data_IF_593562904392
#
_entry.id   IF_593562904392
#
_cell.length_a   1.000
_cell.length_b   1.000
_cell.length_c   1.000
_cell.angle_alpha   90.00
_cell.angle_beta   90.00
_cell.angle_gamma   90.00
#
_symmetry.space_group_name_H-M   'P 1'
#
loop_
_entity.id
_entity.type
_entity.pdbx_description
1 polymer ?
#
# COMPACT_ATOMS: atom_id res chain seq x y z
N UNK A 1 6.40 30.31 -0.05
CA UNK A 1 6.75 29.31 0.34
C UNK A 1 5.58 28.03 0.73
N UNK A 2 6.35 26.71 0.38
CA UNK A 2 5.71 25.84 0.30
C UNK A 2 6.37 24.71 1.16
N UNK A 3 5.61 24.01 1.86
CA UNK A 3 6.33 22.41 2.67
C UNK A 3 4.71 21.64 2.66
N UNK A 4 4.82 20.88 1.46
CA UNK A 4 3.69 19.79 1.33
C UNK A 4 3.99 19.43 2.17
N UNK A 5 2.68 18.13 2.98
CA UNK A 5 2.88 17.05 3.59
C UNK A 5 2.78 16.26 2.65
N UNK A 6 3.33 15.06 2.99
CA UNK A 6 3.40 13.72 2.16
C UNK A 6 2.19 13.06 2.21
N UNK A 7 1.45 13.16 0.94
CA UNK A 7 0.47 12.07 0.77
C UNK A 7 0.19 11.87 -0.57
N UNK A 8 -0.19 10.12 -0.49
CA UNK A 8 -0.08 9.89 -1.75
C UNK A 8 -1.45 9.92 -2.25
N UNK A 9 -1.66 10.98 -2.62
CA UNK A 9 -2.97 11.95 -3.65
C UNK A 9 -2.34 12.62 -4.94
N UNK A 10 -2.54 11.79 -5.81
CA UNK A 10 -2.60 12.44 -7.29
C UNK A 10 -2.78 13.78 -7.43
N UNK A 11 -4.14 14.38 -6.64
CA UNK A 11 -5.08 15.50 -6.80
C UNK A 11 -3.97 17.27 -7.20
N UNK A 12 -3.89 17.75 -7.89
CA UNK A 12 -3.35 18.85 -7.56
C UNK A 12 -3.64 19.61 -6.44
N UNK A 13 -2.66 20.34 -5.90
CA UNK A 13 -2.31 20.90 -4.09
C UNK A 13 -2.44 22.40 -4.61
N UNK A 14 -3.77 23.09 -4.41
CA UNK A 14 -3.91 24.93 -4.34
C UNK A 14 -3.07 25.25 -3.67
N UNK A 15 -2.18 26.17 -3.54
CA UNK A 15 -1.28 27.40 -3.16
C UNK A 15 -2.88 28.19 -2.85
N UNK A 16 -3.08 29.06 -4.13
CA UNK A 16 -3.56 29.88 -3.93
C UNK A 16 -4.13 30.23 -5.65
N UNK A 17 -5.70 30.90 -5.42
CA UNK A 17 -6.36 31.03 -6.94
C UNK A 17 -7.23 31.54 -6.26
N UNK A 18 -7.94 32.16 -7.67
CA UNK A 18 -8.99 32.65 -7.38
C UNK A 18 -10.42 32.21 -8.74
N UNK A 19 -11.56 32.04 -8.31
CA UNK A 19 -12.54 31.22 -8.37
C UNK A 19 -12.94 29.23 -8.19
N UNK A 20 -13.95 29.05 -9.30
CA UNK A 20 -13.99 27.36 -9.07
C UNK A 20 -14.25 27.04 -7.59
N UNK A 21 -15.12 27.86 -7.03
CA UNK A 21 -15.46 27.67 -5.38
C UNK A 21 -15.97 26.83 -5.10
N UNK A 22 -16.94 26.33 -5.99
CA UNK A 22 -18.65 25.78 -5.96
C UNK A 22 -19.63 26.49 -5.68
N UNK A 23 -19.20 27.96 -5.51
CA UNK A 23 -20.41 28.79 -5.32
C UNK A 23 -21.40 29.10 -6.67
N UNK A 24 -22.62 29.18 -6.58
CA UNK A 24 -23.89 28.86 -7.19
C UNK A 24 -24.10 30.30 -8.35
N UNK A 25 -23.45 31.39 -7.23
CA UNK A 25 -23.55 32.81 -8.30
C UNK A 25 -22.30 32.40 -9.29
N UNK A 26 -22.01 31.81 -9.62
CA UNK A 26 -21.03 31.78 -10.76
C UNK A 26 -20.52 30.14 -11.53
N UNK A 27 -20.18 30.59 -12.68
CA UNK A 27 -20.26 29.21 -13.49
C UNK A 27 -19.09 28.16 -12.56
N UNK A 28 -19.94 27.18 -12.95
CA UNK A 28 -18.52 26.06 -12.63
C UNK A 28 -16.97 25.89 -13.12
N UNK A 29 -17.11 26.56 -13.96
CA UNK A 29 -15.98 26.04 -14.98
C UNK A 29 -15.11 27.96 -15.09
N UNK A 30 -15.16 28.22 -13.85
CA UNK A 30 -14.79 29.83 -13.66
C UNK A 30 -13.20 30.31 -13.31
N UNK A 31 -13.02 29.01 -13.23
CA UNK A 31 -10.76 29.11 -12.70
C UNK A 31 -10.05 30.44 -13.58
N UNK A 32 -10.70 31.50 -12.51
CA UNK A 32 -9.85 33.12 -13.53
C UNK A 32 -8.08 32.37 -13.47
N UNK A 33 -7.31 32.12 -12.38
CA UNK A 33 -5.97 31.54 -12.13
C UNK A 33 -6.19 30.69 -10.87
N UNK A 34 -5.22 29.73 -10.71
CA UNK A 34 -4.67 29.10 -9.87
C UNK A 34 -3.30 28.56 -10.23
N UNK A 35 -2.25 28.81 -9.05
CA UNK A 35 -1.01 28.47 -8.37
C UNK A 35 -1.23 26.94 -7.28
N UNK A 36 -0.32 26.38 -8.42
CA UNK A 36 -0.97 24.36 -7.78
C UNK A 36 0.34 24.02 -7.54
N UNK A 37 0.55 22.48 -6.56
CA UNK A 37 1.94 21.64 -7.04
C UNK A 37 0.97 20.39 -7.72
N UNK A 38 1.65 19.45 -8.61
CA UNK A 38 1.32 18.02 -8.97
C UNK A 38 2.36 17.32 -8.46
N UNK A 39 1.94 15.99 -8.33
CA UNK A 39 3.22 15.33 -7.83
C UNK A 39 3.46 14.22 -9.33
N UNK A 40 4.80 14.55 -9.79
CA UNK A 40 4.99 13.70 -10.88
C UNK A 40 5.81 12.76 -10.38
N UNK A 41 5.88 11.66 -9.97
CA UNK A 41 6.97 10.51 -9.53
C UNK A 41 7.39 10.68 -8.09
N UNK A 42 8.73 11.04 -7.58
CA UNK A 42 9.03 11.35 -6.47
C UNK A 42 9.53 12.99 -6.14
N UNK A 43 8.49 13.77 -7.31
CA UNK A 43 9.21 15.44 -7.01
C UNK A 43 7.71 15.99 -7.10
N UNK A 44 7.43 17.23 -6.79
CA UNK A 44 6.55 18.24 -6.90
C UNK A 44 6.62 19.03 -7.75
N UNK A 45 5.96 19.31 -8.98
CA UNK A 45 5.74 19.92 -9.70
C UNK A 45 5.07 21.48 -9.38
N UNK A 46 5.71 23.04 -10.25
CA UNK A 46 4.89 23.51 -10.62
C UNK A 46 3.82 23.85 -11.32
N UNK A 47 2.16 23.98 -10.67
CA UNK A 47 1.43 24.12 -12.30
C UNK A 47 0.89 25.48 -11.86
N UNK A 48 0.91 26.34 -13.03
CA UNK A 48 -0.22 27.35 -13.17
C UNK A 48 -1.55 27.01 -13.92
N UNK A 49 -3.17 27.33 -13.56
CA UNK A 49 -4.17 26.73 -14.30
C UNK A 49 -4.83 27.91 -14.47
N UNK A 50 -5.69 28.40 -15.64
CA UNK A 50 -6.24 29.14 -15.81
C UNK A 50 -7.83 28.61 -16.97
N UNK A 51 -8.97 29.54 -16.62
CA UNK A 51 -9.96 29.02 -17.79
C UNK A 51 -10.22 29.78 -18.60
N UNK A 52 -10.21 29.57 -19.96
CA UNK A 52 -10.62 30.80 -21.21
C UNK A 52 -12.55 30.61 -21.05
N UNK A 53 -12.95 31.29 -22.14
CA UNK A 53 -14.41 31.29 -21.90
C UNK A 53 -15.02 29.58 -22.45
N UNK A 54 -15.95 29.49 -21.50
CA UNK A 54 -16.31 27.58 -21.63
C UNK A 54 -16.48 27.36 -23.33
N UNK A 55 -15.36 26.08 -23.51
CA UNK A 55 -15.46 25.70 -25.13
C UNK A 55 -16.04 24.05 -24.73
N UNK A 56 -16.24 23.22 -25.71
CA UNK A 56 -16.24 22.11 -26.05
C UNK A 56 -15.09 20.74 -25.09
N UNK A 57 -15.52 20.37 -23.88
CA UNK A 57 -14.72 19.66 -23.88
C UNK A 57 -13.56 20.28 -22.80
N UNK A 58 -12.08 19.83 -22.62
CA UNK A 58 -11.07 20.28 -21.44
C UNK A 58 -10.92 21.63 -22.57
N UNK A 59 -10.83 22.32 -23.56
CA UNK A 59 -10.51 23.24 -24.46
C UNK A 59 -10.41 24.17 -23.96
N UNK A 60 -10.82 24.91 -22.92
CA UNK A 60 -10.93 26.28 -21.89
C UNK A 60 -10.06 26.19 -20.94
N UNK A 61 -9.70 24.66 -20.40
CA UNK A 61 -8.63 24.74 -19.28
C UNK A 61 -7.01 25.45 -20.26
N UNK A 62 -6.85 25.88 -19.35
CA UNK A 62 -4.87 25.96 -19.78
C UNK A 62 -4.42 26.13 -18.50
N UNK A 63 -3.17 24.90 -18.74
CA UNK A 63 -2.53 24.31 -17.73
C UNK A 63 -0.91 24.34 -18.29
N UNK A 64 -0.02 24.95 -17.12
CA UNK A 64 1.32 24.86 -17.64
C UNK A 64 1.81 24.03 -16.21
N UNK A 65 2.74 23.09 -16.27
CA UNK A 65 3.32 22.45 -15.71
C UNK A 65 4.84 22.66 -16.10
N UNK A 66 5.73 22.69 -14.92
CA UNK A 66 7.12 22.83 -14.65
C UNK A 66 7.77 21.97 -15.08
N UNK A 67 9.18 21.99 -16.33
CA UNK A 67 9.79 20.41 -15.86
C UNK A 67 10.76 20.34 -14.77
N UNK A 68 11.11 21.36 -14.40
CA UNK A 68 11.79 21.06 -13.14
C UNK A 68 10.55 21.57 -11.99
N UNK A 69 11.27 20.80 -11.09
CA UNK A 69 10.35 19.86 -9.63
C UNK A 69 11.38 19.99 -8.77
N UNK A 70 11.23 19.52 -7.14
CA UNK A 70 11.44 19.66 -5.68
C UNK A 70 10.96 18.25 -5.35
N UNK A 71 12.15 17.27 -5.07
CA UNK A 71 11.40 16.50 -4.03
C UNK A 71 10.51 16.21 -3.24
N UNK A 72 9.52 15.53 -2.81
CA UNK A 72 8.66 15.21 -1.88
C UNK A 72 9.56 15.37 -0.80
N UNK A 73 8.62 15.39 0.11
CA UNK A 73 9.19 15.61 1.74
C UNK A 73 10.40 16.31 2.04
N UNK A 74 11.00 17.01 1.33
CA UNK A 74 12.47 17.92 1.45
C UNK A 74 11.82 19.65 1.83
N UNK A 75 10.68 19.67 3.13
CA UNK A 75 10.43 20.51 3.54
C UNK A 75 10.43 21.69 2.70
N UNK A 76 10.83 22.97 3.40
CA UNK A 76 10.22 23.98 2.76
C UNK A 76 10.82 24.31 1.27
N UNK A 77 10.49 24.82 0.48
CA UNK A 77 10.85 25.17 -1.16
C UNK A 77 9.39 26.67 -1.32
N UNK A 78 10.67 27.31 -1.87
CA UNK A 78 10.38 28.53 -2.45
C UNK A 78 9.79 28.70 -4.42
N UNK A 79 8.66 28.64 -4.45
CA UNK A 79 7.81 28.57 -5.76
C UNK A 79 6.96 30.02 -6.61
N UNK A 80 7.38 30.48 -7.94
CA UNK A 80 7.20 31.21 -8.33
C UNK A 80 6.39 30.82 -9.54
N UNK A 81 5.67 31.41 -10.02
CA UNK A 81 5.17 31.60 -11.86
C UNK A 81 5.03 33.36 -11.96
N UNK A 82 5.39 33.60 -13.01
CA UNK A 82 4.94 35.01 -13.64
C UNK A 82 4.86 34.39 -15.05
N UNK A 83 3.19 35.27 -15.43
CA UNK A 83 2.76 35.24 -16.40
C UNK A 83 1.78 36.29 -16.84
N UNK A 84 1.52 36.94 -18.19
CA UNK A 84 1.12 37.62 -18.87
C UNK A 84 0.02 37.14 -19.83
N UNK A 85 -1.29 37.40 -19.67
CA UNK A 85 -2.81 36.74 -20.35
C UNK A 85 -2.43 37.35 -21.11
N UNK A 86 -2.92 36.59 -22.49
CA UNK A 86 -2.50 37.14 -24.12
C UNK A 86 -1.62 36.20 -24.39
N UNK A 87 -0.15 36.67 -23.85
CA UNK A 87 1.36 36.24 -24.14
C UNK A 87 1.59 34.87 -24.00
N UNK A 88 1.21 33.91 -24.60
CA UNK A 88 1.46 32.30 -23.96
C UNK A 88 3.01 32.01 -23.64
N UNK A 89 4.30 33.08 -24.32
CA UNK A 89 5.70 32.68 -24.40
C UNK A 89 6.01 33.55 -22.88
N UNK A 90 5.42 34.66 -22.51
CA UNK A 90 5.83 35.33 -21.15
C UNK A 90 5.89 34.35 -20.11
N UNK A 91 5.28 33.44 -19.89
CA UNK A 91 4.76 32.44 -18.40
C UNK A 91 6.72 31.88 -18.41
N UNK A 92 6.94 32.09 -16.81
CA UNK A 92 7.82 31.33 -15.93
C UNK A 92 7.50 31.06 -15.05
N UNK A 93 8.37 29.73 -14.45
CA UNK A 93 8.27 29.39 -13.47
C UNK A 93 9.83 29.11 -12.65
N UNK A 94 9.46 29.55 -11.46
CA UNK A 94 10.92 29.13 -10.43
C UNK A 94 10.92 28.60 -9.63
N UNK A 95 11.77 27.56 -9.16
CA UNK A 95 11.99 26.61 -8.11
C UNK A 95 13.46 26.80 -7.30
N UNK A 96 12.82 26.62 -5.92
CA UNK A 96 14.19 27.49 -5.22
C UNK A 96 15.04 28.13 -6.17
N UNK A 97 14.77 29.20 -6.60
CA UNK A 97 15.10 30.72 -7.42
C UNK A 97 16.29 30.03 -8.47
N UNK A 98 15.80 29.01 -8.92
CA UNK A 98 15.74 28.80 -10.10
C UNK A 98 15.14 28.82 -11.10
N UNK A 99 14.92 29.21 -12.02
CA UNK A 99 14.70 29.51 -13.23
C UNK A 99 14.23 27.79 -14.24
N UNK A 100 12.59 27.79 -14.57
CA UNK A 100 12.48 26.52 -15.31
C UNK A 100 11.17 27.12 -16.06
N UNK A 101 11.22 26.80 -17.91
CA UNK A 101 10.29 26.29 -18.82
C UNK A 101 9.26 25.18 -17.70
N UNK A 102 8.57 24.77 -19.29
CA UNK A 102 7.18 24.07 -18.90
C UNK A 102 6.41 23.46 -19.72
N UNK A 103 5.76 22.65 -19.82
CA UNK A 103 4.70 22.46 -20.58
C UNK A 103 3.35 22.58 -20.37
N UNK A 104 2.87 23.12 -21.76
CA UNK A 104 1.11 23.37 -21.89
C UNK A 104 0.24 22.35 -22.25
N UNK A 105 -0.82 22.18 -21.66
CA UNK A 105 -1.20 20.62 -21.97
C UNK A 105 -2.84 20.95 -22.09
N UNK A 106 -3.99 20.06 -21.86
CA UNK A 106 -5.30 20.39 -22.22
C UNK A 106 -5.78 21.41 -23.45
N UNK A 107 -6.00 22.42 -22.93
CA UNK A 107 -6.21 23.78 -24.24
C UNK A 107 -5.18 24.57 -24.66
N UNK A 108 -4.15 23.77 -23.84
CA UNK A 108 -2.37 24.65 -24.52
C UNK A 108 -2.20 25.77 -24.21
N UNK A 109 -1.60 26.23 -24.59
CA UNK A 109 -0.73 27.88 -24.80
C UNK A 109 -1.66 28.91 -26.01
N UNK A 110 -2.30 29.56 -25.09
CA UNK A 110 -3.67 30.80 -25.67
C UNK A 110 -3.23 31.80 -25.66
N UNK A 111 -3.51 32.71 -26.49
CA UNK A 111 -3.72 34.29 -26.58
C UNK A 111 -5.08 34.81 -25.96
N UNK A 112 -6.14 33.89 -25.78
CA UNK A 112 -7.66 34.34 -25.10
C UNK A 112 -6.91 34.78 -23.67
N UNK A 113 -7.78 35.93 -23.35
CA UNK A 113 -8.17 36.28 -22.02
C UNK A 113 -8.99 34.98 -20.65
N UNK A 114 -8.54 35.43 -19.48
CA UNK A 114 -9.38 34.42 -18.49
C UNK A 114 -10.83 34.92 -18.45
N UNK A 115 -11.20 33.50 -18.01
CA UNK A 115 -12.47 33.83 -17.48
C UNK A 115 -12.60 35.42 -15.94
N UNK A 116 -12.72 36.29 -16.39
CA UNK A 116 -13.09 37.69 -15.08
C UNK A 116 -14.50 37.31 -14.40
N UNK A 117 -14.94 37.30 -12.98
CA UNK A 117 -15.69 37.48 -12.15
C UNK A 117 -14.83 37.62 -11.04
N UNK A 118 -15.97 38.19 -10.03
CA UNK A 118 -15.63 38.46 -8.42
C UNK A 118 -15.51 37.00 -7.45
N UNK A 119 -15.63 36.11 -8.20
CA UNK A 119 -15.38 34.87 -7.14
C UNK A 119 -14.32 34.98 -6.27
N UNK A 120 -13.87 33.81 -5.68
CA UNK A 120 -13.35 34.05 -4.78
C UNK A 120 -12.32 33.77 -4.76
N UNK A 121 -10.87 34.56 -3.94
CA UNK A 121 -9.37 34.27 -3.68
C UNK A 121 -9.35 33.09 -2.41
N UNK A 122 -8.89 31.97 -2.53
CA UNK A 122 -8.60 30.62 -1.50
C UNK A 122 -7.31 30.71 -1.65
N UNK A 123 -6.89 30.52 -0.53
CA UNK A 123 -5.58 30.37 -0.27
C UNK A 123 -5.45 29.03 0.50
N UNK A 124 -4.41 27.65 0.52
CA UNK A 124 -4.43 26.48 0.57
C UNK A 124 -5.47 26.02 0.71
N UNK A 125 -6.66 25.70 -0.67
CA UNK A 125 -7.93 25.02 -0.62
C UNK A 125 -7.51 23.64 -0.84
N UNK A 126 -7.49 22.64 0.08
CA UNK A 126 -7.12 21.41 -0.15
C UNK A 126 -5.56 21.04 0.12
N UNK A 127 -4.91 22.04 0.55
CA UNK A 127 -3.53 21.86 0.61
C UNK A 127 -3.27 21.61 1.99
N UNK A 128 -2.49 20.03 1.90
CA UNK A 128 -2.26 19.59 2.69
C UNK A 128 -0.95 19.91 3.28
N UNK A 129 0.14 20.58 3.94
CA UNK A 129 1.16 21.18 4.27
C UNK A 129 1.25 22.43 5.22
N UNK A 130 2.73 23.32 5.19
CA UNK A 130 2.89 24.55 5.71
C UNK A 130 2.79 25.40 4.39
N UNK A 131 1.88 26.93 4.17
CA UNK A 131 2.38 27.62 3.47
C UNK A 131 3.08 29.01 4.27
N UNK A 132 3.40 29.98 3.92
CA UNK A 132 4.28 30.83 4.40
C UNK A 132 4.61 32.41 2.95
N UNK A 133 4.67 33.19 3.34
CA UNK A 133 4.82 34.11 2.45
C UNK A 133 3.88 33.90 0.98
N UNK A 134 2.70 33.58 1.05
CA UNK A 134 2.69 33.81 0.19
C UNK A 134 1.85 35.50 -0.69
N UNK A 135 1.94 35.38 -1.95
CA UNK A 135 1.85 37.05 -2.31
C UNK A 135 1.26 36.90 -3.86
N UNK A 136 0.66 38.28 -4.22
CA UNK A 136 -0.01 38.25 -5.72
C UNK A 136 1.03 39.61 -5.95
N UNK A 137 1.45 39.81 -7.18
CA UNK A 137 1.86 40.93 -7.68
C UNK A 137 1.27 41.24 -8.98
N UNK A 138 1.16 42.70 -9.64
CA UNK A 138 0.20 42.96 -10.54
C UNK A 138 1.42 44.04 -11.49
N UNK A 139 2.52 42.95 -11.36
CA UNK A 139 3.55 43.13 -12.31
C UNK A 139 4.20 41.89 -12.40
N UNK A 140 4.91 41.72 -13.65
CA UNK A 140 5.63 40.41 -13.84
C UNK A 140 7.66 40.60 -13.28
N UNK A 141 7.31 40.45 -12.35
CA UNK A 141 8.56 40.54 -11.37
C UNK A 141 10.01 39.87 -12.38
N UNK A 142 10.75 40.65 -12.52
CA UNK A 142 12.28 39.99 -12.93
C UNK A 142 13.19 39.04 -12.44
N UNK A 143 14.09 38.53 -13.25
CA UNK A 143 14.33 37.21 -13.55
C UNK A 143 15.45 37.00 -11.90
N UNK A 144 15.97 38.76 -11.57
CA UNK A 144 16.73 38.59 -10.47
C UNK A 144 16.29 38.82 -9.00
N UNK A 145 15.07 39.18 -9.53
CA UNK A 145 14.29 39.39 -7.55
C UNK A 145 13.59 37.77 -7.90
N UNK A 146 13.27 37.28 -8.82
CA UNK A 146 12.67 35.93 -8.02
C UNK A 146 13.74 34.71 -7.76
N UNK A 147 15.03 34.87 -8.62
CA UNK A 147 16.47 34.48 -7.49
C UNK A 147 16.39 34.48 -6.24
N UNK A 148 16.79 36.17 -6.07
CA UNK A 148 17.07 36.70 -4.66
C UNK A 148 15.58 36.22 -3.78
N UNK A 149 14.78 36.01 -4.00
CA UNK A 149 13.56 35.86 -2.87
C UNK A 149 14.28 34.70 -1.92
N UNK A 150 14.90 33.41 -2.85
CA UNK A 150 15.25 32.02 -2.70
C UNK A 150 16.63 32.23 -2.53
N UNK A 151 16.77 32.82 -0.27
CA UNK A 151 17.93 33.04 0.26
C UNK A 151 18.19 31.65 1.08
N UNK A 152 18.62 30.57 1.00
CA UNK A 152 18.31 29.56 1.84
C UNK A 152 19.78 29.32 2.40
N UNK A 153 19.83 29.46 3.95
CA UNK A 153 21.13 28.67 4.64
C UNK A 153 20.88 27.91 4.79
N UNK A 154 22.76 26.46 4.61
CA UNK A 154 22.39 25.27 4.96
C UNK A 154 22.34 24.13 3.71
N UNK A 155 22.72 25.04 2.49
CA UNK A 155 23.11 23.62 1.53
C UNK A 155 22.05 23.17 0.71
N UNK A 156 22.12 23.03 -0.84
CA UNK A 156 21.03 22.27 -1.09
C UNK A 156 20.37 20.86 -0.41
N UNK A 157 18.99 20.91 -0.45
CA UNK A 157 18.90 20.13 -0.19
C UNK A 157 18.45 18.20 -0.89
N UNK A 158 19.68 17.72 -0.13
CA UNK A 158 19.35 16.11 -1.00
C UNK A 158 18.33 15.26 -0.35
N UNK A 159 17.64 14.26 -0.93
CA UNK A 159 17.41 13.50 -0.27
C UNK A 159 18.28 12.20 0.34
N UNK A 160 18.53 12.82 1.33
CA UNK A 160 19.14 11.35 1.92
C UNK A 160 18.12 10.01 3.14
N UNK A 161 18.84 9.16 2.62
CA UNK A 161 18.21 8.31 3.00
C UNK A 161 18.71 7.88 4.28
N UNK A 162 18.06 7.53 5.49
CA UNK A 162 17.79 7.51 6.56
C UNK A 162 19.19 6.44 7.08
N UNK A 163 19.67 6.72 8.20
CA UNK A 163 20.74 4.88 8.34
C UNK A 163 20.28 3.53 8.41
N UNK A 164 20.88 2.79 7.77
CA UNK A 164 20.36 1.57 8.49
C UNK A 164 20.69 0.94 9.44
N UNK A 165 19.65 0.67 9.84
CA UNK A 165 19.62 0.38 11.69
C UNK A 165 18.48 0.17 12.22
N UNK A 166 18.90 -1.70 12.73
CA UNK A 166 18.20 -2.64 12.68
C UNK A 166 16.24 -1.90 13.48
N UNK A 167 15.49 -2.22 13.43
CA UNK A 167 14.06 -1.71 13.99
C UNK A 167 14.26 -1.89 15.49
N UNK A 168 13.70 -1.09 16.46
CA UNK A 168 13.39 -1.42 17.57
C UNK A 168 11.95 -2.54 17.66
N UNK A 169 11.37 -3.84 17.74
CA UNK A 169 10.29 -4.11 18.05
C UNK A 169 10.30 -4.75 19.55
N UNK A 170 8.95 -4.03 20.07
CA UNK A 170 8.53 -3.97 21.07
C UNK A 170 7.84 -5.31 21.38
N UNK A 171 7.37 -5.97 22.97
CA UNK A 171 6.44 -6.45 23.50
C UNK A 171 6.45 -7.74 22.21
N UNK A 172 7.74 -8.71 22.06
CA UNK A 172 7.50 -9.41 21.83
C UNK A 172 7.55 -10.63 22.43
N UNK A 173 6.22 -11.63 22.84
CA UNK A 173 6.11 -13.05 23.94
C UNK A 173 7.18 -13.49 23.42
N UNK A 174 7.81 -14.12 24.60
CA UNK A 174 9.05 -15.41 24.50
C UNK A 174 8.12 -16.39 23.75
N UNK A 175 9.11 -16.91 23.49
CA UNK A 175 8.46 -18.25 22.42
C UNK A 175 7.46 -18.05 21.38
N UNK A 176 7.44 -17.34 21.12
CA UNK A 176 6.71 -16.24 19.59
C UNK A 176 7.25 -15.40 18.56
N UNK A 177 6.92 -15.66 17.31
CA UNK A 177 6.99 -14.56 16.36
C UNK A 177 5.68 -13.90 16.09
N UNK A 178 6.58 -12.59 16.11
CA UNK A 178 5.12 -10.83 16.27
C UNK A 178 5.17 -10.67 14.52
N UNK A 179 4.29 -10.58 14.11
CA UNK A 179 4.61 -9.76 12.65
C UNK A 179 3.71 -8.48 12.83
N UNK A 180 4.39 -7.40 13.14
CA UNK A 180 4.04 -5.94 13.00
C UNK A 180 3.48 -5.30 11.69
N UNK A 181 2.38 -4.72 11.51
CA UNK A 181 1.68 -4.67 9.98
C UNK A 181 1.39 -3.00 10.29
N UNK A 182 2.40 -2.42 9.63
CA UNK A 182 2.46 -0.87 9.55
C UNK A 182 1.78 -0.35 8.07
N UNK A 183 0.89 0.51 7.60
CA UNK A 183 0.17 0.84 6.39
C UNK A 183 0.84 2.32 6.25
N UNK A 184 0.78 2.73 5.07
CA UNK A 184 0.95 3.73 4.61
C UNK A 184 3.03 4.47 4.43
N UNK A 185 3.35 3.04 4.36
CA UNK A 185 5.19 3.57 3.78
C UNK A 185 5.40 4.87 2.91
N UNK A 186 6.05 5.62 3.05
CA UNK A 186 6.07 6.78 1.94
C UNK A 186 6.06 6.04 0.04
N UNK A 187 6.34 5.22 0.21
CA UNK A 187 7.08 4.75 -1.70
C UNK A 187 7.56 2.94 -0.79
N UNK A 188 7.77 2.24 -2.27
CA UNK A 188 7.52 0.58 -2.62
C UNK A 188 9.17 0.38 -2.90
N UNK A 189 10.18 1.37 -3.07
CA UNK A 189 11.17 1.32 -3.84
C UNK A 189 12.54 1.62 -2.81
N UNK A 190 12.21 2.31 -1.53
CA UNK A 190 13.41 3.08 -0.83
C UNK A 190 12.84 2.85 0.62
N UNK A 191 13.62 2.82 0.54
CA UNK A 191 13.54 3.17 2.59
C UNK A 191 13.60 4.68 2.70
N UNK A 192 13.22 5.14 3.88
CA UNK A 192 13.13 6.98 4.14
C UNK A 192 14.00 7.45 4.50
N UNK A 193 13.73 8.46 3.80
CA UNK A 193 14.48 9.54 3.49
C UNK A 193 14.44 10.30 5.12
N UNK A 194 15.32 11.00 5.37
CA UNK A 194 15.86 12.43 6.54
C UNK A 194 14.93 12.99 6.52
N UNK A 195 13.53 12.78 7.64
CA UNK A 195 12.72 13.58 8.02
C UNK A 195 11.01 13.06 7.55
N UNK A 196 11.15 11.72 6.80
CA UNK A 196 10.07 10.77 6.93
C UNK A 196 9.91 9.94 8.37
N UNK A 197 9.12 9.80 9.22
CA UNK A 197 8.69 8.69 9.88
C UNK A 197 8.05 7.85 9.29
N UNK A 198 8.45 6.74 10.36
CA UNK A 198 8.15 5.42 10.25
C UNK A 198 6.50 5.40 10.65
N UNK A 199 5.98 4.52 9.67
CA UNK A 199 4.58 4.41 9.85
C UNK A 199 3.78 3.54 11.18
N UNK A 200 2.79 3.95 11.57
CA UNK A 200 2.39 3.70 12.53
C UNK A 200 1.76 2.70 12.84
N UNK A 201 1.80 1.48 13.67
CA UNK A 201 1.52 -0.08 13.43
C UNK A 201 -0.23 -0.52 13.57
N UNK A 202 -0.71 -1.14 12.18
CA UNK A 202 -2.15 -0.87 12.16
C UNK A 202 -3.03 -2.03 12.96
N UNK A 203 -1.81 -3.18 12.95
CA UNK A 203 -2.32 -4.66 13.50
C UNK A 203 -0.73 -5.24 13.79
N UNK A 204 -0.98 -6.05 14.85
CA UNK A 204 0.06 -7.08 15.09
C UNK A 204 -0.75 -8.61 15.08
N UNK A 205 0.27 -9.64 14.97
CA UNK A 205 -0.17 -10.77 14.97
C UNK A 205 0.99 -11.55 15.33
N UNK A 206 0.49 -12.26 16.08
CA UNK A 206 1.83 -13.23 16.43
C UNK A 206 1.29 -15.36 16.24
N UNK A 207 2.62 -15.81 15.73
CA UNK A 207 3.22 -16.70 15.25
C UNK A 207 4.35 -17.80 15.69
N UNK A 208 4.30 -18.74 15.61
CA UNK A 208 5.38 -19.70 15.95
C UNK A 208 6.31 -19.55 15.54
N UNK A 209 6.52 -19.80 13.86
CA UNK A 209 7.39 -19.32 12.71
C UNK A 209 8.13 -18.48 11.95
N UNK A 210 9.41 -17.96 11.46
CA UNK A 210 9.37 -17.07 10.83
C UNK A 210 9.07 -17.46 9.24
N UNK A 211 7.87 -17.66 9.36
CA UNK A 211 6.67 -17.88 8.44
C UNK A 211 5.59 -16.94 8.04
N UNK A 212 5.27 -16.65 6.67
CA UNK A 212 3.85 -16.18 6.66
C UNK A 212 3.05 -16.27 4.92
N UNK A 213 2.27 -17.08 5.42
CA UNK A 213 1.38 -17.56 3.67
C UNK A 213 0.94 -16.27 2.99
N UNK A 214 0.60 -15.05 4.11
CA UNK A 214 -0.92 -14.15 2.99
C UNK A 214 -0.39 -13.09 4.67
N UNK A 215 -0.85 -12.16 4.31
CA UNK A 215 -1.32 -10.88 4.84
C UNK A 215 -2.52 -11.35 5.68
N UNK A 216 -2.78 -10.89 7.24
CA UNK A 216 -3.92 -10.86 7.70
C UNK A 216 -4.92 -10.24 6.95
N UNK A 217 -6.05 -10.27 6.78
CA UNK A 217 -7.22 -9.40 6.74
C UNK A 217 -7.67 -8.24 7.11
N UNK A 218 -7.48 -6.92 6.27
CA UNK A 218 -8.00 -5.66 6.88
C UNK A 218 -9.63 -5.35 6.90
N UNK A 219 -10.26 -4.63 7.96
CA UNK A 219 -11.12 -4.33 7.63
C UNK A 219 -11.82 -2.74 8.35
N UNK A 220 -12.98 -2.51 7.92
CA UNK A 220 -13.23 -1.69 8.42
C UNK A 220 -14.23 -1.45 9.55
N UNK A 221 -14.31 -0.20 10.20
CA UNK A 221 -15.27 -0.05 10.96
C UNK A 221 -16.77 -0.34 11.07
N UNK A 222 -17.02 -1.26 10.01
CA UNK A 222 -17.96 -1.97 9.97
C UNK A 222 -18.00 -3.87 10.09
N UNK A 223 -16.81 -3.61 9.83
CA UNK A 223 -16.48 -5.44 10.09
C UNK A 223 -16.23 -5.62 8.93
N UNK A 224 -16.35 -5.34 7.49
CA UNK A 224 -16.49 -5.55 6.31
C UNK A 224 -14.77 -5.36 5.68
N UNK A 225 -14.57 -6.17 4.74
CA UNK A 225 -13.22 -6.89 4.11
C UNK A 225 -12.71 -5.35 3.46
N UNK A 226 -12.29 -4.44 4.07
CA UNK A 226 -11.20 -3.44 2.89
C UNK A 226 -9.84 -3.81 2.45
N UNK A 227 -9.53 -2.99 1.54
CA UNK A 227 -7.80 -3.30 1.25
C UNK A 227 -7.70 -2.71 2.19
N UNK A 228 -6.00 -2.80 2.63
CA UNK A 228 -4.85 -2.04 2.64
C UNK A 228 -4.15 -0.98 2.42
N UNK A 229 -4.06 0.12 3.17
CA UNK A 229 -3.29 1.38 2.94
C UNK A 229 -1.82 0.99 2.39
N UNK A 230 -1.52 0.70 1.04
CA UNK A 230 -0.05 0.16 0.75
C UNK A 230 0.37 1.89 -0.16
N UNK A 231 1.60 1.48 0.04
CA UNK A 231 2.64 0.38 0.76
C UNK A 231 2.37 0.54 1.67
N UNK A 232 2.98 -1.17 1.83
CA UNK A 232 3.21 -1.61 3.54
C UNK A 232 4.54 -1.86 4.06
N UNK A 233 4.29 -1.32 5.61
CA UNK A 233 5.71 -1.63 5.84
C UNK A 233 5.47 -3.46 6.76
N UNK A 234 5.57 -4.83 6.81
CA UNK A 234 5.32 -5.83 7.66
C UNK A 234 7.10 -6.00 8.12
N UNK A 235 7.07 -6.10 9.45
CA UNK A 235 8.51 -6.70 10.68
C UNK A 235 7.94 -7.87 11.05
N UNK A 236 8.76 -8.61 11.04
CA UNK A 236 8.95 -9.90 11.58
C UNK A 236 9.66 -10.34 12.55
N UNK A 237 9.40 -10.17 14.08
CA UNK A 237 10.81 -10.29 15.33
C UNK A 237 10.65 -11.43 16.18
N UNK A 238 11.52 -11.93 16.33
CA UNK A 238 11.48 -12.76 17.28
C UNK A 238 12.72 -12.48 18.04
N UNK A 239 13.07 -13.45 19.72
CA UNK A 239 14.23 -13.90 19.71
C UNK A 239 14.56 -15.19 19.76
N UNK A 240 15.75 -15.85 18.76
CA UNK A 240 15.70 -16.84 18.62
C UNK A 240 17.18 -17.60 18.73
N UNK A 241 17.02 -18.83 19.64
CA UNK A 241 18.50 -19.47 20.46
C UNK A 241 19.79 -19.73 19.24
N UNK A 242 20.64 -19.24 19.19
CA UNK A 242 21.86 -18.93 18.37
C UNK A 242 23.05 -19.26 19.28
N UNK A 243 23.29 -20.07 19.53
CA UNK A 243 24.71 -20.21 20.13
C UNK A 243 25.89 -19.73 19.31
N UNK A 244 27.12 -19.26 20.16
CA UNK A 244 28.05 -19.52 19.23
C UNK A 244 28.47 -19.53 18.04
N UNK A 245 28.59 -19.06 17.21
CA UNK A 245 28.80 -19.78 15.49
C UNK A 245 28.87 -19.09 14.73
N UNK A 246 29.05 -19.47 13.67
CA UNK A 246 28.94 -19.25 12.09
C UNK A 246 27.68 -19.63 11.20
N UNK A 247 26.70 -18.79 10.69
CA UNK A 247 25.61 -19.31 10.19
C UNK A 247 25.12 -18.45 8.74
N UNK A 248 24.53 -19.65 7.77
CA UNK A 248 24.06 -18.92 6.62
C UNK A 248 22.93 -18.45 7.24
N UNK A 249 22.19 -17.51 7.10
CA UNK A 249 20.89 -17.36 6.60
C UNK A 249 20.11 -17.05 5.07
N UNK A 250 18.67 -17.30 5.18
CA UNK A 250 18.44 -17.19 3.67
C UNK A 250 16.71 -16.60 4.30
N UNK A 251 16.85 -15.38 3.07
CA UNK A 251 15.36 -15.12 3.20
C UNK A 251 14.43 -15.08 2.14
N UNK A 252 12.99 -15.14 2.28
CA UNK A 252 12.34 -15.12 0.82
C UNK A 252 11.69 -13.82 0.94
N UNK A 253 11.66 -13.06 0.00
CA UNK A 253 10.41 -12.01 0.05
C UNK A 253 9.96 -11.33 -1.29
N UNK A 254 8.54 -11.35 -1.68
CA UNK A 254 8.77 -10.87 -3.27
C UNK A 254 9.00 -9.82 -3.76
N UNK A 255 9.62 -8.16 -2.37
CA UNK A 255 9.56 -7.11 -3.00
C UNK A 255 10.77 -6.67 -1.55
N UNK A 256 11.18 -5.43 -1.85
CA UNK A 256 12.13 -5.12 -1.16
C UNK A 256 12.24 -5.92 0.48
N UNK A 257 13.36 -6.18 0.42
CA UNK A 257 13.36 -6.54 2.30
C UNK A 257 14.84 -6.65 2.83
N UNK A 258 15.01 -6.74 4.28
CA UNK A 258 16.11 -7.07 5.14
C UNK A 258 16.25 -7.79 6.32
N UNK A 259 17.00 -8.41 6.44
CA UNK A 259 16.73 -9.25 8.04
C UNK A 259 18.14 -9.04 8.52
N UNK A 260 17.74 -8.83 9.59
CA UNK A 260 18.72 -7.99 11.02
C UNK A 260 19.05 -9.40 11.86
N UNK A 261 20.03 -9.31 12.60
CA UNK A 261 20.42 -10.12 13.54
C UNK A 261 21.30 -9.40 14.92
N UNK A 262 21.05 -9.20 15.74
CA UNK A 262 21.66 -8.45 17.11
C UNK A 262 22.11 -6.89 16.39
N UNK A 263 21.34 -6.47 15.43
CA UNK A 263 21.91 -4.75 15.19
C UNK A 263 22.51 -5.21 13.61
N UNK A 264 22.79 -6.34 13.06
CA UNK A 264 23.94 -6.51 12.05
C UNK A 264 23.03 -6.96 11.03
N UNK A 265 23.37 -6.28 9.62
CA UNK A 265 22.38 -6.53 8.56
C UNK A 265 22.94 -7.97 8.05
N UNK A 266 22.09 -9.16 7.64
CA UNK A 266 22.83 -10.13 7.29
C UNK A 266 22.19 -10.15 5.60
N UNK A 267 20.88 -10.13 5.55
CA UNK A 267 21.23 -9.85 3.75
C UNK A 267 19.83 -8.96 3.56
N UNK A 268 19.43 -8.73 2.12
CA UNK A 268 18.53 -8.29 1.69
C UNK A 268 18.13 -8.45 0.50
N UNK A 269 16.54 -8.19 0.03
CA UNK A 269 16.32 -8.36 -1.70
C UNK A 269 16.37 -6.95 -1.81
N UNK A 270 16.19 -6.51 -3.32
CA UNK A 270 15.82 -4.97 -4.22
C UNK A 270 14.57 -5.20 -4.20
N UNK A 271 14.05 -3.78 -4.13
CA UNK A 271 12.89 -3.60 -4.69
C UNK A 271 12.42 -3.76 -6.36
N UNK A 272 11.16 -4.58 -6.40
CA UNK A 272 10.48 -5.17 -7.47
C UNK A 272 10.80 -3.81 -8.85
N UNK A 273 11.53 -3.30 -9.81
CA UNK A 273 11.17 -2.68 -10.30
C UNK A 273 10.74 -3.17 -11.74
N UNK A 274 10.53 -4.19 -12.01
CA UNK A 274 10.27 -5.32 -13.17
C UNK A 274 8.78 -4.53 -13.36
N UNK A 275 8.17 -3.90 -14.72
CA UNK A 275 7.12 -3.50 -15.12
C UNK A 275 5.95 -5.08 -15.26
N UNK A 276 4.90 -4.96 -14.52
CA UNK A 276 3.76 -6.12 -14.65
C UNK A 276 4.08 -6.86 -16.56
N UNK A 277 4.09 -7.83 -16.71
CA UNK A 277 4.26 -8.41 -17.95
C UNK A 277 2.58 -7.99 -18.76
N UNK A 278 2.93 -7.51 -20.08
CA UNK A 278 1.70 -7.67 -20.85
C UNK A 278 1.35 -8.44 -20.91
N UNK A 279 1.29 -9.98 -21.25
CA UNK A 279 1.20 -10.90 -21.23
C UNK A 279 1.48 -11.81 -22.59
N UNK A 280 2.17 -11.04 -23.21
CA UNK A 280 3.04 -11.77 -24.32
C UNK A 280 4.36 -12.54 -23.81
N UNK A 281 5.09 -12.07 -22.50
CA UNK A 281 6.11 -12.76 -22.13
C UNK A 281 6.38 -14.32 -22.13
N UNK A 282 7.03 -14.73 -22.73
CA UNK A 282 7.64 -15.90 -21.97
C UNK A 282 7.22 -16.01 -20.66
N UNK A 283 6.73 -17.67 -20.62
CA UNK A 283 6.27 -18.08 -19.32
C UNK A 283 7.72 -18.17 -18.47
N UNK A 284 8.04 -17.71 -17.02
CA UNK A 284 8.70 -17.40 -16.30
C UNK A 284 9.81 -18.89 -15.96
N UNK A 285 10.41 -19.56 -16.16
CA UNK A 285 10.98 -21.02 -15.79
C UNK A 285 10.28 -21.17 -15.15
N UNK A 286 10.22 -22.71 -14.37
CA UNK A 286 10.83 -23.04 -12.58
C UNK A 286 11.67 -22.57 -12.28
N UNK A 287 12.39 -21.95 -10.90
CA UNK A 287 13.60 -22.20 -10.75
C UNK A 287 14.03 -23.59 -10.02
N UNK A 288 15.25 -23.75 -10.41
CA UNK A 288 15.89 -24.67 -9.45
C UNK A 288 15.84 -24.27 -8.27
N UNK A 289 15.42 -25.38 -7.07
CA UNK A 289 16.13 -25.62 -5.86
C UNK A 289 17.84 -24.94 -5.76
N UNK A 290 17.52 -24.24 -4.32
CA UNK A 290 19.37 -24.21 -3.73
C UNK A 290 19.43 -25.16 -3.27
N UNK A 291 19.12 -26.18 -2.61
CA UNK A 291 19.57 -26.97 -1.77
C UNK A 291 18.79 -28.91 -2.57
N UNK A 292 18.69 -29.74 -3.03
CA UNK A 292 18.12 -31.30 -3.36
C UNK A 292 16.84 -31.15 -2.40
N UNK A 293 15.90 -31.28 -2.77
CA UNK A 293 14.49 -31.60 -2.15
C UNK A 293 13.75 -30.30 -1.32
N UNK A 294 14.61 -28.82 -1.74
CA UNK A 294 13.74 -27.63 -0.91
C UNK A 294 12.90 -27.58 -1.83
N UNK A 295 11.79 -27.08 -0.77
CA UNK A 295 10.55 -26.30 -1.38
C UNK A 295 11.10 -25.04 -2.31
N UNK A 296 10.43 -24.87 -3.31
CA UNK A 296 10.98 -24.09 -4.77
C UNK A 296 9.87 -22.46 -4.25
N UNK A 297 10.67 -21.11 -4.31
CA UNK A 297 10.08 -19.87 -3.89
C UNK A 297 8.74 -19.77 -4.76
N UNK A 298 8.02 -19.35 -4.63
CA UNK A 298 6.45 -18.82 -5.41
C UNK A 298 6.89 -18.01 -6.52
N UNK A 299 5.79 -17.76 -7.50
CA UNK A 299 6.27 -16.93 -8.31
C UNK A 299 6.54 -15.41 -8.04
N UNK A 300 8.00 -14.82 -9.17
CA UNK A 300 8.33 -13.70 -8.19
C UNK A 300 8.53 -13.68 -7.29
N UNK A 301 8.82 -14.57 -5.92
CA UNK A 301 9.53 -14.21 -4.88
C UNK A 301 11.16 -14.43 -4.94
N UNK A 302 11.86 -13.53 -4.46
CA UNK A 302 13.40 -13.11 -4.43
C UNK A 302 13.66 -14.18 -3.16
N UNK A 303 15.17 -14.81 -3.22
CA UNK A 303 15.71 -15.46 -2.36
C UNK A 303 17.01 -14.80 -2.40
N UNK A 304 17.14 -14.61 -1.15
CA UNK A 304 18.57 -14.45 -0.71
C UNK A 304 19.36 -14.66 0.61
N UNK A 305 20.66 -15.11 0.50
CA UNK A 305 21.64 -15.21 1.54
C UNK A 305 22.18 -14.51 1.84
N UNK A 306 22.99 -14.90 3.36
CA UNK A 306 24.25 -13.99 3.86
C UNK A 306 23.98 -14.94 4.58
N UNK A 307 26.10 -15.12 5.42
CA UNK A 307 26.19 -15.32 6.57
C UNK A 307 26.78 -14.16 7.89
N UNK A 308 26.57 -14.63 8.87
CA UNK A 308 26.38 -13.94 9.71
C UNK A 308 27.47 -14.83 11.08
N UNK A 309 28.61 -14.16 11.47
CA UNK A 309 29.84 -14.75 12.56
C UNK A 309 29.05 -13.76 14.03
N UNK A 310 28.97 -14.85 14.56
CA UNK A 310 28.56 -14.62 16.34
C UNK A 310 29.61 -14.91 17.45
N UNK A 311 30.52 -15.34 16.60
CA UNK A 311 31.42 -16.10 17.65
C UNK A 311 32.18 -14.72 18.28
N UNK A 312 32.45 -14.49 19.87
CA UNK A 312 32.71 -13.98 20.90
C UNK A 312 31.71 -12.58 21.18
N UNK A 313 30.56 -12.48 20.38
CA UNK A 313 29.44 -11.68 20.46
C UNK A 313 29.07 -12.39 22.07
N UNK A 314 28.20 -11.30 22.95
CA UNK A 314 27.54 -11.79 23.89
C UNK A 314 26.46 -11.42 23.32
N UNK A 315 25.19 -11.84 23.80
CA UNK A 315 23.74 -11.78 23.36
C UNK A 315 23.45 -10.02 23.89
N UNK A 316 22.71 -9.58 22.85
CA UNK A 316 22.33 -7.77 23.39
C UNK A 316 22.24 -8.14 24.81
N UNK A 317 22.26 -6.95 25.54
CA UNK A 317 22.67 -6.17 26.89
C UNK A 317 21.10 -6.73 27.67
N UNK A 318 21.44 -7.78 28.68
CA UNK A 318 20.78 -7.90 29.74
C UNK A 318 19.94 -8.94 30.57
N UNK A 319 20.93 -10.11 29.77
CA UNK A 319 20.16 -11.24 29.98
C UNK A 319 21.44 -12.03 30.89
N UNK A 320 20.95 -12.95 31.74
CA UNK A 320 21.31 -13.92 32.55
C UNK A 320 22.67 -15.10 31.76
N UNK A 321 23.31 -15.39 32.69
CA UNK A 321 24.27 -16.27 31.99
C UNK A 321 23.95 -17.70 31.23
N UNK A 322 22.75 -17.87 31.50
CA UNK A 322 22.06 -19.10 30.69
C UNK A 322 21.22 -18.36 29.52
N UNK A 323 21.72 -17.05 28.96
CA UNK A 323 20.95 -16.54 27.62
C UNK A 323 21.99 -16.14 26.59
N UNK A 324 23.00 -17.10 26.83
CA UNK A 324 24.20 -16.34 25.57
C UNK A 324 24.21 -16.91 23.96
N UNK A 325 23.15 -17.51 24.32
CA UNK A 325 22.77 -18.00 23.20
C UNK A 325 21.58 -17.10 22.25
N UNK A 326 20.81 -16.35 23.08
CA UNK A 326 19.10 -16.12 22.63
C UNK A 326 20.06 -14.41 21.57
N UNK A 327 19.55 -14.78 20.63
CA UNK A 327 19.69 -13.31 19.72
C UNK A 327 18.36 -12.79 19.17
N UNK A 328 18.38 -11.22 18.97
CA UNK A 328 17.10 -10.69 18.44
C UNK A 328 17.50 -10.76 16.72
N UNK A 329 16.26 -11.54 16.65
CA UNK A 329 15.93 -11.44 14.61
C UNK A 329 14.56 -10.58 13.98
N UNK A 330 15.24 -9.45 13.34
CA UNK A 330 14.37 -8.76 12.84
C UNK A 330 14.78 -8.98 11.33
N UNK A 331 13.09 -9.07 11.06
CA UNK A 331 13.23 -9.31 8.93
C UNK A 331 12.13 -8.33 8.49
N UNK A 332 12.45 -6.99 7.69
CA UNK A 332 11.82 -6.22 7.08
C UNK A 332 11.19 -6.15 5.97
N UNK A 333 9.78 -6.30 5.57
CA UNK A 333 9.26 -6.79 4.31
C UNK A 333 8.61 -5.42 3.61
N UNK A 334 9.03 -4.85 2.77
CA UNK A 334 8.03 -3.82 1.97
C UNK A 334 6.75 -4.19 1.17
N UNK A 335 5.63 -3.90 1.06
CA UNK A 335 4.45 -4.78 0.45
C UNK A 335 3.48 -3.93 -0.25
N UNK A 336 3.26 -4.35 -1.24
CA UNK A 336 2.39 -3.55 -2.47
C UNK A 336 3.26 -2.55 -3.16
N UNK A 337 1.90 -1.57 -3.64
CA UNK A 337 1.35 -0.15 -4.54
C UNK A 337 2.24 -0.65 -6.00
N UNK A 338 2.53 0.43 -6.74
CA UNK A 338 2.69 0.63 -7.61
C UNK A 338 2.43 -0.20 -9.18
N UNK A 339 0.98 -0.77 -9.08
CA UNK A 339 0.26 -1.77 -9.77
C UNK A 339 0.37 -3.13 -9.09
N UNK A 340 1.93 -3.15 -8.40
CA UNK A 340 1.88 -4.52 -7.57
C UNK A 340 0.41 -4.92 -6.78
N UNK A 341 -0.04 -6.09 -5.81
CA UNK A 341 -0.95 -6.84 -5.22
C UNK A 341 -0.35 -6.55 -3.95
N UNK A 342 -1.19 -5.98 -3.35
CA UNK A 342 -0.48 -5.36 -1.20
C UNK A 342 -0.78 -7.12 -0.85
N UNK A 343 0.20 -7.97 -1.41
CA UNK A 343 0.17 -9.57 -0.61
C UNK A 343 1.86 -9.93 -0.65
N UNK A 344 2.14 -11.07 0.25
CA UNK A 344 3.53 -11.24 0.99
C UNK A 344 3.85 -12.58 -0.42
N UNK A 345 2.53 -13.25 -0.55
CA UNK A 345 2.94 -14.74 -0.97
C UNK A 345 3.44 -15.11 0.11
N UNK A 346 3.81 -16.41 0.37
CA UNK A 346 4.85 -17.34 1.25
C UNK A 346 6.25 -16.63 1.60
N UNK A 347 6.33 -15.98 2.25
CA UNK A 347 7.56 -15.33 2.60
C UNK A 347 8.13 -16.07 4.50
N UNK A 348 9.67 -16.26 4.18
CA UNK A 348 10.13 -16.74 5.23
C UNK A 348 11.60 -16.43 5.91
N UNK A 349 11.94 -16.91 6.91
CA UNK A 349 13.57 -16.65 7.19
C UNK A 349 14.13 -17.95 7.43
N UNK A 350 14.60 -18.69 6.63
CA UNK A 350 15.61 -19.83 7.28
C UNK A 350 17.43 -19.96 7.88
N UNK A 351 17.41 -21.00 8.26
CA UNK A 351 18.92 -21.10 8.48
C UNK A 351 19.55 -22.34 8.12
N UNK A 352 20.60 -22.54 7.38
CA UNK A 352 21.74 -23.77 6.83
C UNK A 352 21.72 -24.66 8.19
N UNK A 353 21.18 -26.01 7.69
CA UNK A 353 22.00 -26.91 8.56
C UNK A 353 23.27 -27.10 8.59
N UNK A 354 23.84 -27.70 9.68
CA UNK A 354 25.12 -27.58 10.02
C UNK A 354 26.18 -28.37 8.95
N UNK A 355 25.45 -29.51 8.18
CA UNK A 355 26.19 -30.01 7.36
C UNK A 355 25.70 -29.40 5.97
N UNK A 356 25.31 -28.32 5.64
CA UNK A 356 25.14 -27.39 4.70
C UNK A 356 23.86 -28.25 3.32
N UNK A 357 23.32 -29.87 3.96
CA UNK A 357 22.32 -30.05 3.18
C UNK A 357 20.95 -29.57 2.62
N UNK A 358 20.33 -28.68 3.71
CA UNK A 358 18.94 -28.03 3.44
C UNK A 358 19.07 -26.33 4.38
N UNK A 359 18.34 -25.70 4.63
CA UNK A 359 17.68 -24.53 5.14
C UNK A 359 16.57 -24.78 5.72
N UNK A 360 16.43 -24.44 6.85
CA UNK A 360 15.63 -24.94 8.27
C UNK A 360 14.84 -23.64 8.13
N UNK A 361 13.36 -23.59 8.46
CA UNK A 361 12.84 -22.20 8.87
C UNK A 361 13.21 -22.21 10.30
N UNK A 362 13.39 -20.66 10.60
CA UNK A 362 14.03 -20.10 12.01
C UNK A 362 12.44 -19.89 12.31
N UNK A 363 13.04 -20.56 14.14
CA UNK A 363 12.03 -20.62 14.91
C UNK A 363 12.32 -19.71 16.16
N UNK A 364 11.45 -19.35 16.99
CA UNK A 364 11.62 -18.56 18.63
C UNK A 364 12.30 -19.27 19.50
N UNK A 365 12.75 -18.94 20.10
CA UNK A 365 13.66 -19.46 21.55
C UNK A 365 12.81 -19.99 22.00
N UNK A 366 13.15 -21.40 22.36
CA UNK A 366 12.44 -22.43 23.52
C UNK A 366 11.27 -23.03 22.49
N UNK A 367 11.90 -22.94 21.16
CA UNK A 367 11.23 -24.53 20.16
C UNK A 367 12.52 -25.01 19.73
N UNK A 368 12.94 -26.20 20.24
CA UNK A 368 13.44 -26.92 19.58
C UNK A 368 13.17 -28.03 18.19
N UNK A 369 12.12 -27.71 17.29
CA UNK A 369 11.47 -28.09 16.49
C UNK A 369 12.39 -27.77 15.16
N UNK A 370 12.97 -28.75 14.37
CA UNK A 370 13.54 -28.64 13.12
C UNK A 370 13.10 -28.78 11.96
N UNK A 371 12.81 -27.34 11.39
CA UNK A 371 11.39 -27.57 10.26
C UNK A 371 12.11 -27.45 9.13
N UNK A 372 12.84 -28.93 8.16
CA UNK A 372 13.54 -28.51 6.78
C UNK A 372 12.54 -27.86 6.07
N UNK A 373 13.10 -26.80 5.20
CA UNK A 373 12.53 -26.23 4.32
C UNK A 373 11.71 -26.94 3.03
N UNK A 374 11.18 -27.87 3.49
CA UNK A 374 10.64 -29.19 2.50
C UNK A 374 8.87 -29.09 2.28
N UNK A 375 8.17 -29.52 1.12
CA UNK A 375 6.72 -29.53 1.24
C UNK A 375 5.92 -30.06 2.01
N UNK A 376 6.98 -31.30 2.58
CA UNK A 376 6.13 -32.25 3.46
C UNK A 376 6.20 -31.45 5.05
N UNK A 377 7.46 -30.80 5.35
CA UNK A 377 7.52 -29.96 6.77
C UNK A 377 6.65 -28.43 6.58
N UNK A 378 6.65 -28.44 5.69
CA UNK A 378 6.27 -26.84 5.34
C UNK A 378 4.43 -26.79 5.71
N UNK A 379 3.69 -27.81 4.90
CA UNK A 379 2.63 -27.79 4.51
C UNK A 379 1.79 -27.87 5.60
N UNK A 380 2.14 -28.82 7.08
CA UNK A 380 1.41 -28.72 8.17
C UNK A 380 1.21 -27.29 8.90
N UNK A 381 2.68 -26.50 8.91
CA UNK A 381 3.21 -25.46 9.21
C UNK A 381 1.89 -24.04 8.61
N UNK A 382 1.91 -24.45 7.61
CA UNK A 382 0.62 -23.66 6.73
C UNK A 382 -0.35 -23.53 6.61
N UNK A 383 -0.78 -25.08 7.03
CA UNK A 383 -2.20 -24.81 7.86
C UNK A 383 -2.73 -24.81 8.88
N UNK A 384 -1.36 -24.46 10.14
CA UNK A 384 -1.69 -24.37 11.80
C UNK A 384 -1.80 -22.89 11.52
N UNK A 385 -1.17 -21.90 10.09
CA UNK A 385 -0.71 -20.38 10.35
C UNK A 385 -2.56 -19.82 9.94
N UNK A 386 -3.10 -20.79 8.86
CA UNK A 386 -3.93 -20.27 8.44
C UNK A 386 -5.23 -20.72 9.23
N UNK A 387 -5.01 -21.94 10.03
CA UNK A 387 -5.91 -21.26 11.14
C UNK A 387 -6.35 -20.51 12.09
N UNK A 388 -4.74 -19.91 12.71
CA UNK A 388 -4.85 -19.05 13.37
C UNK A 388 -4.81 -17.48 12.92
N UNK A 389 -4.45 -17.48 11.96
CA UNK A 389 -4.82 -16.35 11.25
C UNK A 389 -7.04 -15.94 10.89
N UNK A 390 -7.29 -17.06 10.82
CA UNK A 390 -8.73 -17.45 10.50
C UNK A 390 -9.11 -17.65 11.73
N UNK A 391 -8.86 -17.28 12.91
CA UNK A 391 -9.53 -17.07 14.06
C UNK A 391 -9.16 -16.08 14.59
N UNK A 392 -8.00 -15.03 14.71
CA UNK A 392 -7.78 -14.05 14.49
C UNK A 392 -8.49 -12.89 13.89
N UNK A 393 -8.94 -13.39 12.66
CA UNK A 393 -9.41 -12.33 11.67
C UNK A 393 -11.09 -12.42 11.56
N UNK A 394 -11.68 -13.63 12.51
CA UNK A 394 -12.91 -13.36 13.11
C UNK A 394 -13.57 -12.34 14.29
N UNK A 395 -11.95 -12.99 14.79
CA UNK A 395 -12.17 -12.17 16.45
C UNK A 395 -12.28 -10.39 15.79
N UNK A 396 -11.04 -9.73 15.28
CA UNK A 396 -11.41 -8.79 14.51
C UNK A 396 -12.17 -7.43 14.09
N UNK A 397 -12.52 -8.74 13.51
CA UNK A 397 -13.77 -8.44 12.29
C UNK A 397 -15.10 -8.63 13.39
N UNK A 398 -15.28 -9.02 14.54
CA UNK A 398 -16.32 -8.98 14.94
C UNK A 398 -16.12 -7.36 16.18
N UNK A 399 -14.89 -7.29 16.73
CA UNK A 399 -14.38 -6.63 17.42
C UNK A 399 -15.18 -5.30 16.64
N UNK A 400 -14.61 -4.87 15.47
CA UNK A 400 -14.52 -4.06 14.47
C UNK A 400 -16.34 -3.34 14.18
N UNK A 401 -17.33 -4.72 14.19
CA UNK A 401 -18.17 -4.45 13.48
C UNK A 401 -19.28 -4.73 14.75
N UNK A 402 -18.75 -4.12 16.13
CA UNK A 402 -19.16 -4.45 17.50
C UNK A 402 -20.25 -2.91 17.30
N UNK A 403 -20.66 -1.85 17.09
CA UNK A 403 -20.64 -0.88 17.17
C UNK A 403 -22.25 -1.22 15.95
N UNK A 404 -22.82 -2.09 15.57
CA UNK A 404 -23.53 -2.32 14.33
C UNK A 404 -24.11 -3.28 14.86
N UNK A 405 -24.07 -4.28 15.97
CA UNK A 405 -24.23 -5.60 17.00
C UNK A 405 -25.98 -5.40 17.16
N UNK A 406 -26.46 -3.66 17.82
CA UNK A 406 -28.27 -4.00 17.81
C UNK A 406 -28.83 -3.61 16.59
N UNK A 407 -28.30 -3.15 15.63
CA UNK A 407 -29.15 -2.94 14.68
C UNK A 407 -29.17 -4.50 14.38
N UNK A 408 -27.95 -4.89 13.86
CA UNK A 408 -28.66 -6.56 13.85
C UNK A 408 -29.12 -7.64 14.43
N UNK A 409 -28.60 -7.44 15.64
CA UNK A 409 -30.22 -8.03 16.70
C UNK A 409 -31.78 -7.29 16.34
N UNK A 410 -31.81 -6.44 16.19
CA UNK A 410 -33.33 -6.09 16.16
C UNK A 410 -33.77 -6.47 14.94
N UNK A 411 -32.99 -6.07 13.97
CA UNK A 411 -33.16 -6.81 12.87
C UNK A 411 -33.43 -8.71 12.49
N UNK A 412 -32.55 -9.29 13.57
CA UNK A 412 -32.49 -10.99 13.83
C UNK A 412 -33.78 -10.75 14.79
N UNK A 413 -33.88 -10.43 15.86
CA UNK A 413 -35.60 -10.05 16.18
C UNK A 413 -36.67 -10.14 15.40
N UNK A 414 -36.84 -9.31 14.70
CA UNK A 414 -38.23 -8.44 13.65
C UNK A 414 -37.93 -10.07 12.74
N UNK A 415 -36.81 -10.54 11.85
CA UNK A 415 -36.70 -11.68 10.94
C UNK A 415 -37.68 -13.09 11.61
N UNK A 416 -37.21 -13.43 12.87
CA UNK A 416 -37.85 -14.40 14.07
C UNK A 416 -39.48 -14.21 14.09
N UNK A 417 -39.70 -12.97 14.54
CA UNK A 417 -41.02 -12.55 14.68
C UNK A 417 -42.05 -12.87 13.08
N UNK A 418 -41.21 -12.29 12.12
CA UNK A 418 -41.69 -12.37 10.94
C UNK A 418 -41.98 -14.37 10.69
N UNK A 419 -41.30 -14.88 10.82
CA UNK A 419 -40.91 -16.43 10.39
C UNK A 419 -42.09 -17.41 11.67
N UNK A 420 -42.20 -16.82 12.90
CA UNK A 420 -43.17 -17.37 13.95
C UNK A 420 -44.83 -17.01 13.79
N UNK A 421 -44.72 -15.65 13.07
CA UNK A 421 -46.12 -15.52 12.12
C UNK A 421 -46.68 -16.27 10.55
N UNK A 422 -45.34 -16.91 9.70
CA UNK A 422 -45.40 -17.67 8.56
C UNK A 422 -46.34 -18.84 9.00
N UNK A 423 -47.22 -19.89 8.36
CA UNK A 423 -47.05 -20.74 8.19
C UNK A 423 -46.40 -22.06 7.64
N UNK A 424 -45.25 -23.36 8.16
CA UNK A 424 -44.39 -23.73 8.03
C UNK A 424 -45.07 -24.75 6.72
N UNK A 425 -44.49 -24.07 5.52
CA UNK A 425 -44.96 -25.14 4.39
C UNK A 425 -44.33 -26.94 4.84
N UNK A 426 -45.35 -27.85 4.03
CA UNK A 426 -45.19 -29.06 4.44
C UNK A 426 -44.08 -29.53 3.21
N UNK A 427 -43.23 -30.09 3.92
CA UNK A 427 -41.75 -30.79 3.05
C UNK A 427 -42.01 -32.12 2.40
N UNK A 428 -41.85 -31.54 1.40
CA UNK A 428 -42.45 -32.23 0.16
C UNK A 428 -41.91 -34.02 0.38
N UNK A 429 -42.40 -35.18 0.17
CA UNK A 429 -41.63 -36.01 -0.02
C UNK A 429 -40.89 -36.54 -1.25
N UNK A 430 -39.47 -36.55 -1.12
CA UNK A 430 -38.44 -36.80 -2.54
C UNK A 430 -37.79 -37.76 -1.82
N UNK A 431 -37.52 -39.46 -2.05
CA UNK A 431 -36.90 -40.25 -1.79
C UNK A 431 -35.65 -40.20 -2.15
N UNK A 432 -35.10 -39.58 -2.68
CA UNK A 432 -33.36 -38.85 -2.47
C UNK A 432 -33.11 -37.83 -1.55
N UNK A 433 -33.60 -37.10 -1.34
CA UNK A 433 -33.61 -36.21 -0.27
C UNK A 433 -32.90 -36.00 1.26
N UNK A 434 -31.75 -35.56 1.51
CA UNK A 434 -30.78 -35.90 2.58
C UNK A 434 -30.86 -35.02 4.06
N UNK A 435 -32.03 -33.65 3.61
CA UNK A 435 -32.53 -32.49 4.13
C UNK A 435 -33.67 -32.04 4.07
N UNK A 436 -34.78 -31.70 4.59
CA UNK A 436 -36.28 -30.53 4.05
C UNK A 436 -35.46 -29.76 3.31
N UNK A 437 -34.42 -29.08 3.31
CA UNK A 437 -34.45 -27.97 2.21
C UNK A 437 -34.03 -28.95 0.98
N UNK A 438 -33.05 -30.06 1.38
CA UNK A 438 -32.61 -30.96 -0.26
C UNK A 438 -34.21 -31.06 -0.74
N UNK A 439 -35.54 -31.64 0.01
CA UNK A 439 -36.58 -32.30 -0.62
C UNK A 439 -37.40 -31.03 -1.41
N UNK A 440 -37.80 -29.60 -0.43
CA UNK A 440 -37.99 -28.69 -1.61
C UNK A 440 -37.37 -28.46 -3.15
N UNK A 441 -35.54 -28.46 -2.81
CA UNK A 441 -34.54 -27.60 -3.55
C UNK A 441 -35.16 -29.25 -5.07
N UNK A 442 -34.91 -30.31 -4.42
CA UNK A 442 -35.43 -31.40 -5.54
C UNK A 442 -36.68 -31.36 -5.82
N UNK A 443 -37.82 -30.73 -5.51
CA UNK A 443 -39.30 -30.76 -5.82
C UNK A 443 -39.12 -29.62 -6.70
N UNK A 444 -38.69 -28.27 -6.49
CA UNK A 444 -38.38 -27.68 -6.96
C UNK A 444 -38.05 -27.71 -9.20
N UNK A 445 -36.94 -28.77 -8.80
CA UNK A 445 -36.16 -28.86 -9.92
C UNK A 445 -36.92 -29.94 -10.88
N UNK A 446 -37.76 -30.85 -10.13
CA UNK A 446 -38.61 -32.29 -10.65
C UNK A 446 -39.88 -31.43 -11.19
N UNK A 447 -40.15 -30.14 -11.05
CA UNK A 447 -41.45 -29.05 -11.04
C UNK A 447 -40.57 -28.87 -12.76
N UNK A 448 -39.58 -27.72 -12.55
CA UNK A 448 -39.04 -26.94 -13.16
C UNK A 448 -38.89 -27.80 -14.20
N UNK A 449 -38.06 -29.24 -14.13
CA UNK A 449 -37.65 -30.10 -15.69
C UNK A 449 -39.78 -30.22 -16.19
N UNK A 450 -40.72 -30.94 -15.28
CA UNK A 450 -42.52 -30.98 -15.86
C UNK A 450 -42.40 -30.27 -16.83
N UNK A 451 -42.47 -28.85 -16.01
CA UNK A 451 -42.44 -27.71 -16.76
C UNK A 451 -42.64 -27.35 -18.16
N UNK A 452 -40.84 -27.72 -17.92
CA UNK A 452 -39.85 -27.43 -19.67
C UNK A 452 -40.58 -28.42 -20.27
N UNK A 453 -40.74 -29.36 -19.93
CA UNK A 453 -41.51 -30.94 -20.96
C UNK A 453 -42.86 -30.97 -22.01
N UNK A 454 -43.49 -30.09 -21.28
CA UNK A 454 -44.40 -29.79 -22.27
C UNK A 454 -44.27 -28.63 -23.21
N UNK A 455 -43.30 -27.43 -23.01
CA UNK A 455 -43.19 -26.13 -24.15
C UNK A 455 -42.35 -26.38 -25.09
N UNK A 456 -41.76 -27.53 -25.27
CA UNK A 456 -40.47 -28.11 -26.58
C UNK A 456 -41.06 -28.18 -27.58
N UNK A 457 -42.11 -28.36 -28.16
CA UNK A 457 -42.15 -28.89 -29.83
C UNK A 457 -42.89 -27.27 -30.67
N UNK A 458 -43.66 -26.57 -30.05
CA UNK A 458 -44.39 -25.24 -30.84
C UNK A 458 -43.07 -24.59 -30.62
N UNK A 459 -42.54 -24.23 -29.19
CA UNK A 459 -41.11 -22.52 -29.09
C UNK A 459 -40.13 -23.15 -30.16
N UNK A 460 -39.96 -24.65 -30.24
CA UNK A 460 -38.64 -24.72 -31.11
C UNK A 460 -38.95 -24.92 -32.65
N UNK A 461 -40.20 -25.18 -32.85
CA UNK A 461 -40.66 -24.50 -34.09
C UNK A 461 -40.64 -22.80 -34.55
N UNK A 462 -40.47 -22.64 -33.40
CA UNK A 462 -40.68 -20.60 -33.59
C UNK A 462 -39.14 -20.58 -33.97
N UNK A 463 -38.58 -20.77 -32.60
CA UNK A 463 -37.46 -20.79 -32.96
C UNK A 463 -36.03 -21.30 -34.11
N UNK A 464 -36.49 -21.90 -34.81
CA UNK A 464 -36.25 -22.70 -36.45
C UNK A 464 -36.82 -21.95 -37.85
N UNK A 465 -37.82 -21.18 -37.30
CA UNK A 465 -38.36 -20.63 -38.68
C UNK A 465 -37.73 -19.07 -38.32
#
# INVERSE_FOLDING_TARGET
WVNPGDINDASPRYIIGKGRTGSPKFSRDNQNWALRLVRQNANFHLSFLFATKLAAGDRHWHRWTSETGFPISTGWHHVAVTYKFGDPKSVRGYVDGVKTDGVWDMGGATTEAPVVDDDEVRIGNSFAGMLDAVAVHRAALDDKTLTARFNRLGGPRVAVLQPEVMPDVADIPAGQVVFQICEGLPTHDRWLYEGEAWPAESIRWSGDTFLLPRLPLHYDDWGIRSAWSAPMLLRIAADVDLPEGEYEFLIRSRAMSRLWVDGQLVTKTDADKRRPPDGEEPVTPVPEPLKPGMRLPSYHQLESTGAVNLAGKSAANGASESSNSRRRVVFEVVVGANGQRTETGEICVAIQSSDGSMYNLLVPSGNEQTLPLTDAAVEPVLARIEETLSRDEDQRRKAAAASRNEFWRGRHDLARQWVDAQAVPDVPKVASAQSPVDAFVTSKIKQALAASAGNQIEEAAQFHS
#
